data_IF_953255883244
#
_entry.id   IF_953255883244
#
_cell.length_a   1.000
_cell.length_b   1.000
_cell.length_c   1.000
_cell.angle_alpha   90.00
_cell.angle_beta   90.00
_cell.angle_gamma   90.00
#
_symmetry.space_group_name_H-M   'P 1'
#
loop_
_entity.id
_entity.type
_entity.pdbx_description
1 polymer ?
#
# COMPACT_ATOMS: atom_id res chain seq x y z
N UNK A 1 -24.49 4.76 49.44
CA UNK A 1 -23.07 4.82 48.56
C UNK A 1 -23.46 3.56 47.72
N UNK A 2 -23.88 3.70 46.44
CA UNK A 2 -24.03 3.08 45.26
C UNK A 2 -22.97 3.72 44.35
N UNK A 3 -21.96 3.03 44.15
CA UNK A 3 -20.80 2.89 43.34
C UNK A 3 -21.81 2.65 41.65
N UNK A 4 -21.37 3.51 41.07
CA UNK A 4 -22.23 3.38 39.91
C UNK A 4 -20.94 3.07 38.84
N UNK A 5 -20.23 1.91 38.42
CA UNK A 5 -19.61 1.58 37.56
C UNK A 5 -20.15 1.38 36.59
N UNK A 6 -20.54 2.69 35.63
CA UNK A 6 -20.67 2.18 33.75
C UNK A 6 -19.13 2.00 33.57
N UNK A 7 -19.13 0.62 32.84
CA UNK A 7 -18.35 0.43 32.12
C UNK A 7 -19.07 0.53 31.19
N UNK A 8 -18.15 0.94 29.67
CA UNK A 8 -18.35 1.07 28.48
C UNK A 8 -18.50 -0.57 27.78
N UNK A 9 -19.83 -0.41 27.63
CA UNK A 9 -20.16 -1.95 26.56
C UNK A 9 -19.11 -1.91 25.54
N UNK A 10 -17.96 -3.21 25.73
CA UNK A 10 -17.42 -3.18 24.23
C UNK A 10 -15.94 -3.04 25.19
N UNK A 11 -15.51 -3.91 26.19
CA UNK A 11 -14.51 -4.28 26.82
C UNK A 11 -13.74 -5.69 25.73
N UNK A 12 -13.08 -5.71 25.02
CA UNK A 12 -12.53 -6.95 24.21
C UNK A 12 -11.15 -6.51 24.81
N UNK A 13 -10.67 -7.66 25.26
CA UNK A 13 -9.28 -7.84 26.19
C UNK A 13 -8.40 -7.15 24.81
N UNK A 14 -8.20 -6.19 25.32
CA UNK A 14 -6.76 -5.23 24.86
C UNK A 14 -5.69 -5.50 25.46
N UNK A 15 -4.49 -5.44 24.91
CA UNK A 15 -3.18 -5.58 25.90
C UNK A 15 -2.84 -4.30 26.46
N UNK A 16 -3.36 -2.71 26.46
CA UNK A 16 -3.41 -2.13 27.18
C UNK A 16 -4.78 -1.01 27.05
N UNK A 17 -5.71 -1.24 28.01
CA UNK A 17 -6.75 -0.69 28.37
C UNK A 17 -6.60 1.22 28.14
N UNK A 18 -5.36 2.07 28.37
CA UNK A 18 -5.27 2.99 28.08
C UNK A 18 -3.89 3.09 27.22
N UNK A 19 -3.04 3.91 27.76
CA UNK A 19 -1.90 4.76 26.84
C UNK A 19 -1.29 3.43 26.82
N UNK A 20 -0.19 3.09 25.58
CA UNK A 20 0.53 2.25 25.03
C UNK A 20 2.10 2.74 25.76
N UNK A 21 2.38 2.24 26.30
CA UNK A 21 3.71 2.59 26.43
C UNK A 21 5.09 2.98 25.81
N UNK A 22 5.56 4.46 26.02
CA UNK A 22 6.17 4.69 25.13
C UNK A 22 7.55 3.61 24.51
N UNK A 23 7.72 2.88 24.92
CA UNK A 23 8.93 1.51 24.72
C UNK A 23 8.55 0.77 23.64
N UNK A 24 6.82 0.14 24.01
CA UNK A 24 6.43 -0.66 22.99
C UNK A 24 5.75 -0.23 21.58
N UNK A 25 5.70 1.02 21.93
CA UNK A 25 4.54 1.99 20.73
C UNK A 25 6.39 2.27 19.59
N UNK A 26 7.35 2.85 19.76
CA UNK A 26 8.60 2.55 19.27
C UNK A 26 8.91 1.48 18.42
N UNK A 27 9.35 0.37 19.62
CA UNK A 27 9.40 -0.64 19.24
C UNK A 27 8.95 -1.38 18.24
N UNK A 28 7.83 -1.17 18.33
CA UNK A 28 6.89 -1.77 17.21
C UNK A 28 6.85 -1.01 15.95
N UNK A 29 6.84 0.51 15.71
CA UNK A 29 6.92 1.42 14.61
C UNK A 29 8.83 0.77 14.21
N UNK A 30 9.60 0.59 14.76
CA UNK A 30 10.78 0.06 14.25
C UNK A 30 10.72 -1.31 13.42
N UNK A 31 9.90 -2.14 14.00
CA UNK A 31 9.40 -3.44 13.30
C UNK A 31 9.28 -3.23 11.80
N UNK A 32 8.45 -2.01 11.48
CA UNK A 32 8.18 -1.53 10.10
C UNK A 32 9.14 -1.21 9.08
N UNK A 33 10.23 -0.42 9.78
CA UNK A 33 11.38 -0.07 9.01
C UNK A 33 11.99 -1.22 8.19
N UNK A 34 12.38 -2.01 8.57
CA UNK A 34 13.03 -3.62 8.11
C UNK A 34 12.09 -4.36 7.40
N UNK A 35 10.58 -4.57 7.72
CA UNK A 35 9.53 -5.52 7.38
C UNK A 35 9.77 -4.57 5.63
N UNK A 36 9.19 -3.38 5.43
CA UNK A 36 9.34 -2.80 4.60
C UNK A 36 10.85 -2.24 3.50
N UNK A 37 11.73 -2.39 4.39
CA UNK A 37 12.89 -2.45 3.52
C UNK A 37 12.86 -3.61 2.38
N UNK A 38 12.99 -4.91 3.36
CA UNK A 38 12.31 -5.83 2.04
C UNK A 38 11.12 -5.90 1.20
N UNK A 39 10.20 -5.49 1.37
CA UNK A 39 9.22 -5.06 0.87
C UNK A 39 9.56 -4.00 -0.35
N UNK A 40 10.22 -3.09 0.07
CA UNK A 40 10.63 -1.67 -0.83
C UNK A 40 12.11 -2.45 -2.30
N UNK A 41 12.33 -3.33 -1.59
CA UNK A 41 13.24 -4.26 -2.36
C UNK A 41 12.48 -4.22 -3.80
N UNK A 42 11.93 -5.15 -3.19
CA UNK A 42 11.35 -6.13 -4.01
C UNK A 42 9.81 -5.05 -5.29
N UNK A 43 9.29 -4.10 -4.23
CA UNK A 43 8.65 -3.60 -4.99
C UNK A 43 9.65 -2.31 -6.36
N UNK A 44 10.87 -1.87 -5.78
CA UNK A 44 11.69 -1.12 -6.76
C UNK A 44 12.41 -1.81 -7.26
N UNK A 45 13.05 -3.14 -7.08
CA UNK A 45 14.32 -3.97 -7.78
C UNK A 45 13.92 -5.14 -8.13
N UNK A 46 13.12 -5.80 -8.15
CA UNK A 46 12.68 -7.25 -8.42
C UNK A 46 12.50 -7.41 -10.11
N UNK A 47 11.60 -6.06 -10.60
CA UNK A 47 11.51 -6.40 -12.20
C UNK A 47 12.88 -5.97 -12.96
N UNK A 48 13.83 -4.81 -12.72
CA UNK A 48 14.67 -4.77 -13.17
C UNK A 48 15.84 -5.56 -13.21
N UNK A 49 15.89 -6.62 -11.89
CA UNK A 49 16.62 -7.68 -11.34
C UNK A 49 16.54 -8.50 -12.26
N UNK A 50 15.37 -9.10 -12.23
CA UNK A 50 14.91 -10.38 -13.00
C UNK A 50 15.26 -10.09 -14.59
N UNK A 51 15.06 -9.17 -15.19
CA UNK A 51 15.37 -8.22 -16.86
C UNK A 51 16.53 -7.97 -16.75
N UNK A 52 17.37 -7.76 -16.41
CA UNK A 52 18.94 -6.24 -16.79
C UNK A 52 19.83 -7.20 -16.11
N UNK A 53 19.84 -8.06 -14.99
CA UNK A 53 20.73 -9.29 -14.03
C UNK A 53 20.57 -10.38 -14.48
N UNK A 54 19.52 -11.12 -14.32
CA UNK A 54 19.59 -12.60 -14.57
C UNK A 54 18.85 -12.87 -16.39
N UNK A 55 19.01 -11.71 -16.77
CA UNK A 55 18.06 -11.81 -18.07
C UNK A 55 17.03 -12.56 -18.36
N UNK A 56 16.11 -12.67 -17.38
CA UNK A 56 14.80 -13.27 -17.92
C UNK A 56 13.97 -12.22 -18.46
N UNK A 57 13.13 -13.00 -19.72
CA UNK A 57 12.54 -12.55 -20.69
C UNK A 57 11.42 -11.41 -19.97
N UNK A 58 10.85 -10.05 -20.18
CA UNK A 58 10.22 -9.37 -19.31
C UNK A 58 8.58 -9.56 -19.15
N UNK A 59 8.03 -10.65 -20.62
CA UNK A 59 7.04 -10.64 -20.63
C UNK A 59 6.54 -11.91 -19.44
N UNK A 60 7.45 -12.64 -19.17
CA UNK A 60 7.59 -13.56 -18.70
C UNK A 60 7.38 -13.53 -16.61
N UNK A 61 8.54 -12.67 -16.80
CA UNK A 61 8.25 -11.45 -15.61
C UNK A 61 6.86 -11.03 -14.53
N UNK A 62 6.37 -10.49 -15.81
CA UNK A 62 5.07 -9.67 -15.51
C UNK A 62 4.04 -10.51 -15.30
N UNK A 63 3.87 -11.81 -16.26
CA UNK A 63 2.86 -13.17 -15.86
C UNK A 63 2.78 -13.52 -14.44
N UNK A 64 4.69 -13.61 -14.38
CA UNK A 64 4.55 -14.13 -12.77
C UNK A 64 4.51 -13.34 -11.92
N UNK A 65 4.33 -12.03 -12.04
CA UNK A 65 4.36 -11.42 -10.69
C UNK A 65 2.48 -11.15 -10.92
N UNK A 66 2.03 -11.31 -11.89
CA UNK A 66 0.27 -11.29 -11.70
C UNK A 66 -0.17 -12.47 -11.40
N UNK A 67 0.77 -13.90 -11.48
CA UNK A 67 0.27 -14.64 -10.91
C UNK A 67 0.59 -14.40 -9.40
N UNK A 68 1.59 -14.50 -9.08
CA UNK A 68 1.94 -14.49 -7.33
C UNK A 68 1.04 -13.78 -6.75
N UNK A 69 0.64 -12.08 -7.24
CA UNK A 69 -0.25 -11.28 -6.42
C UNK A 69 -1.72 -11.77 -6.66
N UNK A 70 -2.07 -12.52 -7.45
CA UNK A 70 -3.18 -13.24 -7.27
C UNK A 70 -3.42 -14.48 -6.35
N UNK A 71 -2.20 -15.14 -5.93
CA UNK A 71 -2.52 -16.03 -5.10
C UNK A 71 -1.90 -15.49 -3.63
N UNK A 72 -1.33 -14.16 -3.56
CA UNK A 72 -1.17 -13.28 -2.20
C UNK A 72 -2.94 -13.38 -1.92
N UNK A 73 -3.34 -12.53 -3.10
CA UNK A 73 -4.92 -12.22 -2.19
C UNK A 73 -5.47 -13.80 -1.39
N UNK A 74 -5.24 -15.09 -2.15
CA UNK A 74 -5.78 -16.17 -2.00
C UNK A 74 -4.84 -16.84 0.02
N UNK A 75 -3.90 -16.28 -0.51
CA UNK A 75 -2.65 -16.56 0.90
C UNK A 75 -3.21 -16.16 2.27
N UNK A 76 -3.49 -14.45 1.75
CA UNK A 76 -3.60 -13.91 3.36
C UNK A 76 -4.98 -14.02 4.00
N UNK A 77 -5.69 -14.40 2.90
CA UNK A 77 -7.27 -15.15 4.07
C UNK A 77 -6.58 -16.03 4.64
N UNK A 78 -6.01 -17.53 4.43
CA UNK A 78 -5.33 -18.43 5.21
C UNK A 78 -4.99 -18.22 5.88
N UNK A 79 -4.04 -17.21 5.86
CA UNK A 79 -3.33 -16.59 6.94
C UNK A 79 -3.59 -16.20 8.36
N UNK A 80 -4.44 -14.91 7.58
CA UNK A 80 -5.76 -14.15 8.66
C UNK A 80 -6.29 -15.51 9.40
N UNK A 81 -7.01 -16.57 8.64
CA UNK A 81 -7.35 -17.69 9.62
C UNK A 81 -6.78 -18.45 10.50
N UNK A 82 -5.44 -18.75 10.14
CA UNK A 82 -4.05 -19.39 10.65
C UNK A 82 -3.89 -18.50 12.12
N UNK A 83 -3.64 -17.02 11.82
CA UNK A 83 -3.45 -16.34 12.91
C UNK A 83 -4.42 -16.66 13.83
N UNK A 84 -5.63 -16.16 13.80
CA UNK A 84 -6.81 -15.84 14.41
C UNK A 84 -7.01 -17.29 15.34
N UNK A 85 -6.81 -18.31 15.46
CA UNK A 85 -6.70 -19.54 16.11
C UNK A 85 -5.93 -19.86 16.79
N UNK A 86 -5.03 -18.97 16.15
CA UNK A 86 -3.35 -19.43 17.15
C UNK A 86 -3.52 -19.40 18.22
N UNK A 87 -3.31 -20.82 19.33
CA UNK A 87 -3.26 -20.41 20.89
C UNK A 87 -1.40 -20.75 21.45
N UNK A 88 -1.00 -19.82 21.27
CA UNK A 88 0.57 -20.06 22.09
C UNK A 88 1.09 -19.66 23.55
N UNK A 89 1.97 -20.43 24.42
CA UNK A 89 2.40 -19.70 24.98
C UNK A 89 3.09 -18.27 25.26
N UNK A 90 3.36 -17.42 24.15
CA UNK A 90 4.15 -16.61 23.65
C UNK A 90 2.96 -15.74 22.87
N UNK A 91 1.58 -15.78 23.07
CA UNK A 91 0.88 -15.07 22.62
C UNK A 91 0.30 -15.28 20.98
N UNK A 92 -0.65 -14.46 20.44
CA UNK A 92 -0.97 -15.02 19.06
C UNK A 92 -0.08 -14.77 18.27
N UNK A 93 0.39 -13.27 18.09
CA UNK A 93 0.96 -12.98 16.87
C UNK A 93 2.51 -13.14 16.70
N UNK A 94 3.31 -13.54 18.17
CA UNK A 94 4.66 -13.23 18.47
C UNK A 94 5.60 -14.44 17.69
N UNK A 95 4.78 -15.79 17.62
CA UNK A 95 5.32 -16.73 17.15
C UNK A 95 5.64 -16.80 15.37
N UNK A 96 4.48 -15.84 15.00
CA UNK A 96 4.10 -15.92 13.67
C UNK A 96 5.17 -14.85 13.12
N UNK A 97 5.18 -13.53 13.97
CA UNK A 97 6.11 -12.97 13.81
C UNK A 97 7.68 -13.44 14.17
N UNK A 98 8.46 -14.05 14.94
CA UNK A 98 9.73 -14.36 14.49
C UNK A 98 10.19 -15.80 13.87
N UNK A 99 8.90 -16.61 13.35
CA UNK A 99 9.67 -17.78 12.55
C UNK A 99 9.26 -16.91 11.05
N UNK A 100 7.50 -16.36 11.01
CA UNK A 100 7.74 -16.08 9.55
C UNK A 100 8.75 -15.09 8.73
N UNK A 101 9.48 -14.31 10.28
CA UNK A 101 10.90 -13.17 9.65
C UNK A 101 11.80 -14.06 8.95
N UNK A 102 12.42 -15.16 9.87
CA UNK A 102 12.88 -16.15 9.66
C UNK A 102 13.21 -16.55 8.00
N UNK A 103 12.33 -17.17 8.45
CA UNK A 103 11.76 -18.07 6.43
C UNK A 103 11.65 -17.02 5.80
N UNK A 104 10.98 -15.47 6.13
CA UNK A 104 11.23 -14.80 4.47
C UNK A 104 12.20 -14.04 4.46
N UNK A 105 13.20 -13.86 5.39
CA UNK A 105 14.59 -13.19 5.15
C UNK A 105 15.60 -14.39 4.54
N UNK A 106 15.26 -15.65 5.14
CA UNK A 106 16.05 -16.73 4.01
C UNK A 106 15.63 -16.87 2.74
N UNK A 107 14.63 -16.78 2.46
CA UNK A 107 13.41 -16.71 0.67
C UNK A 107 14.19 -15.95 0.45
N UNK A 108 14.02 -14.29 1.02
CA UNK A 108 14.26 -13.71 0.49
C UNK A 108 16.19 -13.12 0.07
N UNK A 109 16.73 -13.52 0.63
CA UNK A 109 18.41 -13.88 0.49
C UNK A 109 18.34 -14.99 -0.74
N UNK A 110 17.43 -16.04 -0.97
CA UNK A 110 17.46 -17.47 -2.24
C UNK A 110 17.39 -16.26 -3.19
N UNK A 111 16.42 -15.52 -3.13
CA UNK A 111 15.77 -14.83 -4.17
C UNK A 111 16.71 -14.25 -5.06
N UNK A 112 17.99 -13.10 -4.48
CA UNK A 112 18.86 -12.88 -4.84
C UNK A 112 20.42 -13.32 -4.73
N UNK A 113 20.20 -14.71 -4.98
CA UNK A 113 21.33 -15.59 -4.82
C UNK A 113 21.37 -16.38 -6.33
N UNK A 114 22.49 -15.87 -7.01
CA UNK A 114 22.51 -16.44 -8.31
C UNK A 114 23.22 -18.20 -8.10
N UNK A 115 22.39 -18.97 -8.74
CA UNK A 115 22.86 -20.10 -8.54
C UNK A 115 23.65 -20.74 -10.27
N UNK A 116 23.92 -20.32 -11.32
CA UNK A 116 23.93 -20.01 -12.75
C UNK A 116 23.48 -20.77 -13.32
N UNK A 117 21.79 -21.11 -12.89
CA UNK A 117 20.83 -21.56 -13.68
C UNK A 117 20.48 -20.71 -14.71
N UNK A 118 20.00 -21.07 -16.21
CA UNK A 118 19.77 -21.03 -17.34
C UNK A 118 18.99 -21.58 -18.02
N UNK A 119 18.23 -20.37 -19.05
CA UNK A 119 17.11 -21.34 -19.74
C UNK A 119 15.51 -21.63 -18.29
N UNK A 120 14.95 -22.44 -18.97
CA UNK A 120 13.49 -23.07 -18.30
C UNK A 120 13.87 -22.90 -16.37
N UNK A 121 15.26 -23.76 -16.18
CA UNK A 121 15.22 -24.19 -14.75
C UNK A 121 15.58 -22.41 -14.02
N UNK A 122 16.14 -21.54 -14.70
CA UNK A 122 15.81 -20.10 -14.25
C UNK A 122 15.06 -19.49 -14.43
N UNK A 123 13.85 -19.87 -15.31
CA UNK A 123 12.58 -19.51 -15.19
C UNK A 123 11.79 -19.90 -13.98
N UNK A 124 11.99 -20.92 -13.82
CA UNK A 124 11.40 -21.74 -12.60
C UNK A 124 11.88 -21.90 -11.17
N UNK A 125 12.63 -21.17 -11.36
CA UNK A 125 13.40 -21.08 -10.16
C UNK A 125 13.21 -19.55 -9.35
N UNK A 126 12.89 -18.37 -10.21
CA UNK A 126 12.59 -17.13 -10.33
C UNK A 126 10.75 -16.97 -10.25
N UNK A 127 10.22 -17.80 -10.61
CA UNK A 127 8.98 -18.22 -10.50
C UNK A 127 8.65 -18.67 -9.08
N UNK A 128 9.47 -19.48 -8.50
CA UNK A 128 9.39 -20.45 -7.13
C UNK A 128 9.53 -19.74 -6.24
N UNK A 129 10.90 -19.12 -6.07
CA UNK A 129 11.28 -17.72 -5.49
C UNK A 129 10.67 -16.87 -4.80
N UNK A 130 10.21 -16.67 -6.05
CA UNK A 130 9.03 -15.30 -6.01
C UNK A 130 8.03 -15.11 -5.19
N UNK A 131 7.44 -16.28 -5.75
CA UNK A 131 5.65 -16.86 -4.87
C UNK A 131 6.09 -17.11 -3.45
N UNK A 132 7.49 -17.71 -3.24
CA UNK A 132 7.58 -18.39 -1.66
C UNK A 132 8.26 -17.14 -1.30
N UNK A 133 8.74 -16.40 -1.42
CA UNK A 133 8.99 -14.75 -0.64
C UNK A 133 7.63 -14.63 -0.12
N UNK A 134 6.87 -13.82 -1.67
CA UNK A 134 5.08 -13.59 -1.20
C UNK A 134 4.51 -14.16 -0.15
N UNK A 135 4.26 -15.35 -0.36
CA UNK A 135 3.93 -16.64 1.09
C UNK A 135 4.33 -15.93 2.45
N UNK A 136 5.61 -16.27 2.48
CA UNK A 136 6.44 -16.20 3.62
C UNK A 136 6.32 -14.42 4.03
N UNK A 137 6.06 -13.66 3.35
CA UNK A 137 6.61 -12.01 3.89
C UNK A 137 5.14 -12.57 4.33
N UNK A 138 3.55 -12.88 4.00
CA UNK A 138 2.18 -12.76 4.25
C UNK A 138 2.57 -13.66 5.54
N UNK A 139 2.90 -14.21 6.02
CA UNK A 139 3.36 -15.09 7.27
C UNK A 139 3.63 -13.92 8.59
N UNK A 140 4.43 -13.11 8.22
CA UNK A 140 4.80 -12.17 8.86
C UNK A 140 4.52 -11.14 9.38
N UNK A 141 3.60 -10.63 7.93
CA UNK A 141 2.93 -9.08 7.28
C UNK A 141 1.45 -8.89 8.18
N UNK A 142 0.86 -9.71 8.37
CA UNK A 142 -0.11 -9.98 8.63
C UNK A 142 -0.56 -9.87 10.45
N UNK A 143 0.08 -10.77 10.72
CA UNK A 143 0.12 -11.04 12.24
C UNK A 143 0.58 -9.60 12.66
N UNK A 144 1.73 -8.79 12.06
CA UNK A 144 2.01 -7.29 12.68
C UNK A 144 1.31 -6.55 12.47
N UNK A 145 0.29 -6.05 11.33
CA UNK A 145 -0.44 -5.05 10.88
C UNK A 145 -1.83 -5.56 11.95
N UNK A 146 -1.97 -6.80 12.51
CA UNK A 146 -3.30 -7.54 13.42
C UNK A 146 -2.56 -7.43 14.91
N UNK A 147 -1.38 -6.94 15.12
CA UNK A 147 -1.51 -6.41 16.45
C UNK A 147 -2.32 -4.43 16.53
N UNK A 148 -2.36 -3.78 15.80
CA UNK A 148 -2.59 -2.48 16.43
C UNK A 148 -4.11 -2.55 16.92
N UNK A 149 -4.85 -3.15 16.57
CA UNK A 149 -6.27 -2.82 16.82
C UNK A 149 -6.22 -3.38 18.06
N UNK A 150 -5.30 -4.37 18.54
CA UNK A 150 -5.06 -5.82 19.89
C UNK A 150 -4.39 -5.01 20.76
N UNK A 151 -3.32 -3.59 20.29
CA UNK A 151 -2.78 -2.84 21.36
C UNK A 151 -3.72 -2.11 22.48
N UNK A 152 -4.13 -1.35 22.21
CA UNK A 152 -5.29 -0.46 22.99
C UNK A 152 -6.58 -0.28 22.41
N UNK A 153 -7.86 -0.11 23.55
CA UNK A 153 -8.87 0.61 22.85
C UNK A 153 -9.42 2.01 23.27
N UNK A 154 -8.05 2.72 23.45
CA UNK A 154 -8.39 4.10 23.37
C UNK A 154 -8.00 4.43 22.02
N UNK A 155 -8.94 5.29 21.16
CA UNK A 155 -9.28 6.01 19.92
C UNK A 155 -8.27 6.44 19.73
N UNK A 156 -7.61 7.86 20.23
CA UNK A 156 -6.71 8.41 20.36
C UNK A 156 -4.56 7.73 20.24
N UNK A 157 -4.59 7.18 21.02
CA UNK A 157 -3.32 6.13 21.18
C UNK A 157 -3.55 4.76 19.64
N UNK A 158 -4.22 4.34 19.98
CA UNK A 158 -4.80 3.74 18.43
C UNK A 158 -4.14 4.32 16.89
N UNK A 159 -4.68 5.47 16.89
CA UNK A 159 -3.87 6.50 16.16
C UNK A 159 -2.35 6.43 15.79
N UNK A 160 -2.12 7.08 17.20
CA UNK A 160 -0.83 7.25 16.76
C UNK A 160 0.08 5.72 16.86
N UNK A 161 -0.50 4.82 17.14
CA UNK A 161 0.29 3.48 16.89
C UNK A 161 -0.33 2.92 15.76
N UNK A 162 -1.09 3.13 14.98
CA UNK A 162 -1.38 3.06 13.79
C UNK A 162 -0.23 4.15 12.72
N UNK A 163 -0.07 5.32 13.04
CA UNK A 163 0.86 6.37 12.61
C UNK A 163 1.97 6.17 11.96
N UNK A 164 2.56 5.47 13.91
CA UNK A 164 4.21 5.99 13.83
C UNK A 164 4.78 4.65 13.04
N UNK A 165 4.52 3.05 13.15
CA UNK A 165 5.34 2.09 12.39
C UNK A 165 5.00 2.62 10.66
N UNK A 166 3.90 3.44 10.08
CA UNK A 166 3.79 3.60 8.74
C UNK A 166 4.80 4.75 8.33
N UNK A 167 5.22 5.94 8.97
CA UNK A 167 6.40 6.48 8.82
C UNK A 167 7.44 5.98 8.91
N UNK A 168 8.12 4.96 10.14
CA UNK A 168 9.01 3.99 10.07
C UNK A 168 8.80 3.46 8.49
N UNK A 169 8.19 2.57 7.87
CA UNK A 169 7.85 1.50 6.63
C UNK A 169 8.12 2.69 5.36
N UNK A 170 6.98 4.27 5.22
CA UNK A 170 8.07 4.83 4.66
C UNK A 170 9.52 5.14 4.47
N UNK A 171 9.73 5.27 5.69
CA UNK A 171 11.47 5.42 5.71
C UNK A 171 12.32 4.31 5.13
N UNK A 172 11.81 3.08 5.54
CA UNK A 172 12.05 1.64 5.06
C UNK A 172 12.28 2.14 3.78
N UNK A 173 11.43 1.84 3.34
CA UNK A 173 10.63 1.66 1.76
C UNK A 173 11.03 2.44 0.90
N UNK A 174 10.82 4.05 0.99
CA UNK A 174 10.70 4.83 0.02
C UNK A 174 12.36 5.79 0.13
N UNK A 175 12.50 6.04 1.27
CA UNK A 175 14.09 6.65 1.55
C UNK A 175 14.87 5.84 0.94
N UNK A 176 15.20 4.82 2.11
CA UNK A 176 16.35 3.95 2.03
C UNK A 176 16.30 3.19 0.71
N UNK A 177 15.19 2.13 0.40
CA UNK A 177 15.49 1.47 -0.78
C UNK A 177 15.11 2.22 -1.95
N UNK A 178 13.90 2.65 -2.12
CA UNK A 178 14.05 3.71 -3.25
C UNK A 178 14.64 4.62 -3.61
N UNK A 179 15.19 5.31 -2.49
CA UNK A 179 15.73 7.02 -2.44
C UNK A 179 17.13 6.80 -2.70
N UNK A 180 18.18 5.65 -2.05
CA UNK A 180 19.43 5.25 -1.94
C UNK A 180 19.94 4.14 -2.18
N UNK A 181 18.68 3.75 -3.06
CA UNK A 181 19.39 1.59 -3.01
C UNK A 181 20.23 1.33 -4.41
N UNK A 182 19.97 2.56 -5.57
CA UNK A 182 20.86 2.50 -6.78
C UNK A 182 22.13 2.87 -6.01
N UNK A 183 22.52 3.98 -5.04
CA UNK A 183 23.56 3.68 -4.90
C UNK A 183 24.71 3.15 -3.92
N UNK A 184 23.57 2.32 -3.08
CA UNK A 184 23.91 1.33 -2.09
C UNK A 184 24.37 0.00 -3.05
N UNK A 185 23.37 -0.49 -4.18
CA UNK A 185 23.75 -1.17 -4.59
C UNK A 185 25.11 -1.23 -5.70
N UNK A 186 25.09 0.25 -6.41
CA UNK A 186 27.04 0.30 -6.70
C UNK A 186 27.78 0.44 -5.99
N UNK A 187 27.67 0.87 -4.50
CA UNK A 187 28.63 1.29 -3.65
C UNK A 187 29.05 0.06 -3.53
N UNK A 188 28.19 -1.06 -3.44
CA UNK A 188 28.13 -2.86 -3.37
C UNK A 188 29.04 -3.91 -4.00
N UNK A 189 29.28 -2.89 -5.47
CA UNK A 189 30.08 -3.95 -6.05
C UNK A 189 29.16 -3.89 -7.61
N UNK A 190 27.63 -3.26 -7.57
CA UNK A 190 26.78 -3.19 -8.77
C UNK A 190 26.70 -4.93 -9.33
N UNK A 191 26.18 -4.63 -9.93
CA UNK A 191 25.55 -5.84 -10.75
C UNK A 191 24.65 -6.88 -9.60
N UNK A 192 24.76 -7.99 -10.38
CA UNK A 192 24.43 -9.05 -9.22
C UNK A 192 24.94 -9.14 -7.88
N UNK A 193 26.74 -9.07 -7.60
CA UNK A 193 27.23 -8.94 -6.60
C UNK A 193 26.68 -7.56 -5.46
N UNK A 194 26.31 -6.36 -6.10
CA UNK A 194 25.70 -5.51 -5.30
C UNK A 194 24.05 -5.58 -4.79
N UNK A 195 23.17 -6.39 -5.40
CA UNK A 195 22.02 -6.71 -5.44
C UNK A 195 21.96 -7.88 -3.70
N UNK A 196 22.66 -8.81 -4.68
CA UNK A 196 22.64 -9.98 -3.12
C UNK A 196 23.70 -9.15 -1.87
N UNK A 197 24.58 -8.59 -1.77
CA UNK A 197 25.04 -8.21 -0.76
C UNK A 197 24.17 -7.28 0.53
N UNK A 198 23.27 -6.41 -0.78
CA UNK A 198 22.27 -5.22 -0.37
C UNK A 198 20.97 -6.25 -0.05
N UNK A 199 20.73 -7.22 -0.51
CA UNK A 199 19.95 -8.51 0.35
C UNK A 199 19.98 -9.10 1.44
N UNK A 200 21.33 -9.13 1.36
CA UNK A 200 21.90 -9.39 2.74
C UNK A 200 21.84 -8.43 4.18
N UNK A 201 22.05 -7.53 4.04
CA UNK A 201 22.05 -6.29 4.44
C UNK A 201 20.83 -6.03 4.77
N UNK A 202 19.69 -5.64 3.86
CA UNK A 202 18.23 -5.89 4.19
C UNK A 202 17.99 -6.60 5.37
N UNK A 203 17.88 -7.90 5.10
CA UNK A 203 17.38 -9.17 5.60
C UNK A 203 18.39 -9.23 7.19
N UNK A 204 19.57 -9.01 7.32
CA UNK A 204 20.20 -8.71 8.60
C UNK A 204 19.01 -7.43 9.84
N UNK A 205 18.99 -6.50 8.94
CA UNK A 205 18.05 -5.37 9.50
C UNK A 205 16.56 -5.66 10.24
N UNK A 206 16.32 -6.29 9.30
CA UNK A 206 14.65 -6.68 9.00
C UNK A 206 14.44 -8.05 10.12
N UNK A 207 15.71 -8.90 10.46
CA UNK A 207 15.38 -9.44 11.50
C UNK A 207 16.09 -9.18 12.66
N UNK A 208 16.90 -8.30 12.57
CA UNK A 208 16.92 -7.35 13.88
C UNK A 208 16.29 -6.39 14.60
N UNK A 209 15.71 -5.62 13.25
CA UNK A 209 13.97 -4.66 13.94
C UNK A 209 12.94 -5.53 14.37
N UNK A 210 12.59 -6.72 13.60
CA UNK A 210 11.47 -7.49 13.87
C UNK A 210 11.64 -8.30 15.52
N UNK A 211 12.86 -8.29 15.51
CA UNK A 211 13.26 -9.01 16.91
C UNK A 211 13.19 -8.10 18.36
N UNK A 212 13.49 -7.04 18.27
CA UNK A 212 13.16 -5.81 18.53
C UNK A 212 11.80 -5.78 19.03
N UNK A 213 11.01 -5.90 17.78
CA UNK A 213 9.91 -5.60 18.17
C UNK A 213 9.38 -6.60 18.88
N UNK A 214 9.71 -8.19 18.86
CA UNK A 214 8.82 -9.64 19.08
C UNK A 214 9.47 -9.30 21.08
N UNK A 215 10.63 -8.64 21.21
CA UNK A 215 11.17 -8.96 22.64
C UNK A 215 10.48 -8.13 23.34
N UNK A 216 10.14 -6.93 22.58
CA UNK A 216 8.95 -5.67 23.84
C UNK A 216 7.56 -5.88 23.85
N UNK A 217 7.21 -7.17 22.84
CA UNK A 217 5.76 -6.79 22.93
C UNK A 217 5.10 -8.01 23.84
N UNK A 218 3.83 -7.36 24.62
CA UNK A 218 3.30 -8.43 25.52
C UNK A 218 2.96 -9.33 25.36
N UNK A 219 3.30 -10.48 26.47
CA UNK A 219 3.67 -11.58 26.10
C UNK A 219 2.10 -12.55 26.01
N UNK A 220 0.99 -11.33 26.87
CA UNK A 220 -0.37 -11.91 27.10
C UNK A 220 -1.33 -11.17 25.62
N UNK A 221 -1.38 -12.25 24.77
CA UNK A 221 -1.82 -11.42 23.45
C UNK A 221 -3.40 -12.05 23.14
N UNK A 222 -4.32 -10.92 23.50
CA UNK A 222 -5.70 -11.94 23.34
C UNK A 222 -6.05 -11.05 22.10
N UNK A 223 -6.76 -11.59 21.49
CA UNK A 223 -6.92 -11.00 19.52
C UNK A 223 -8.60 -11.29 19.87
N UNK A 224 -9.27 -10.25 20.01
CA UNK A 224 -10.66 -10.52 19.26
C UNK A 224 -10.75 -10.95 18.27
N UNK A 225 -11.94 -12.03 17.57
CA UNK A 225 -12.14 -12.89 17.04
C UNK A 225 -12.62 -11.32 15.60
N UNK A 226 -12.02 -12.05 14.42
CA UNK A 226 -11.96 -11.28 13.53
C UNK A 226 -13.86 -11.70 12.91
N UNK A 227 -14.68 -10.95 12.72
CA UNK A 227 -15.39 -11.30 11.92
C UNK A 227 -15.08 -11.66 10.63
N UNK A 228 -15.58 -12.95 10.58
CA UNK A 228 -15.92 -13.64 8.87
C UNK A 228 -16.36 -13.12 7.64
N UNK A 229 -15.96 -12.59 7.03
CA UNK A 229 -16.14 -11.49 6.11
C UNK A 229 -16.18 -12.81 4.91
N UNK A 230 -17.56 -12.94 4.17
CA UNK A 230 -17.11 -13.75 2.95
C UNK A 230 -17.34 -13.03 1.68
N UNK A 231 -16.44 -13.53 0.27
CA UNK A 231 -17.15 -13.24 -0.61
C UNK A 231 -18.01 -12.33 -0.88
N UNK A 232 -18.73 -13.45 -0.85
CA UNK A 232 -20.43 -13.49 -1.11
C UNK A 232 -21.31 -11.66 -0.56
N UNK A 233 -21.08 -11.87 0.50
CA UNK A 233 -21.14 -10.69 1.77
C UNK A 233 -20.19 -9.18 0.82
N UNK A 234 -18.88 -9.41 0.38
CA UNK A 234 -18.33 -8.03 -0.47
C UNK A 234 -19.19 -8.03 -1.54
N UNK A 235 -19.80 -8.49 -2.35
CA UNK A 235 -20.01 -8.53 -3.83
C UNK A 235 -21.48 -8.17 -3.53
N UNK A 236 -22.33 -8.59 -2.18
CA UNK A 236 -23.54 -8.14 -2.04
C UNK A 236 -23.72 -6.72 -1.89
N UNK A 237 -22.63 -6.79 -0.90
CA UNK A 237 -22.17 -4.70 0.02
C UNK A 237 -22.51 -3.75 -1.41
N UNK A 238 -21.10 -4.27 -2.25
CA UNK A 238 -20.73 -3.46 -3.46
C UNK A 238 -22.26 -3.33 -4.01
N UNK A 239 -22.58 -4.18 -4.42
CA UNK A 239 -24.12 -4.10 -5.47
C UNK A 239 -25.35 -3.34 -4.61
N UNK A 240 -25.35 -3.55 -3.34
CA UNK A 240 -26.27 -2.97 -2.74
C UNK A 240 -25.99 -1.64 -2.26
N UNK A 241 -24.62 -1.11 -2.12
CA UNK A 241 -23.65 0.46 -1.90
C UNK A 241 -23.58 0.99 -3.32
N UNK A 242 -24.49 1.81 -3.91
CA UNK A 242 -23.97 2.46 -5.24
C UNK A 242 -22.69 3.57 -5.22
N UNK A 243 -22.39 4.09 -3.43
CA UNK A 243 -21.45 5.03 -3.30
C UNK A 243 -19.78 3.89 -2.96
N UNK A 244 -20.28 3.12 -2.92
CA UNK A 244 -18.91 1.98 -2.60
C UNK A 244 -18.72 1.63 -3.99
N UNK A 245 -19.30 1.45 -4.66
CA UNK A 245 -19.28 0.77 -6.25
C UNK A 245 -18.07 2.11 -6.95
N UNK A 246 -18.59 3.39 -6.47
CA UNK A 246 -17.89 4.51 -7.37
C UNK A 246 -16.57 4.92 -6.40
N UNK A 247 -16.40 4.49 -5.01
CA UNK A 247 -15.08 4.84 -4.33
C UNK A 247 -14.52 3.70 -4.71
N UNK A 248 -14.91 2.24 -5.05
CA UNK A 248 -14.03 1.41 -5.86
C UNK A 248 -13.04 1.98 -7.00
N UNK A 249 -14.37 2.16 -7.91
CA UNK A 249 -13.62 2.82 -9.40
C UNK A 249 -12.75 3.82 -8.90
N UNK A 250 -12.88 5.31 -8.09
CA UNK A 250 -11.61 6.07 -8.46
C UNK A 250 -10.07 5.58 -7.35
N UNK A 251 -10.65 4.22 -6.52
CA UNK A 251 -9.15 4.09 -5.80
C UNK A 251 -8.51 3.16 -7.10
N UNK A 252 -8.83 2.39 -7.95
CA UNK A 252 -8.86 1.79 -8.93
C UNK A 252 -8.14 2.33 -9.89
N UNK A 253 -8.81 3.46 -10.37
CA UNK A 253 -8.35 4.64 -11.42
C UNK A 253 -6.74 5.16 -10.98
N UNK A 254 -7.14 5.19 -9.64
CA UNK A 254 -5.75 6.09 -9.04
C UNK A 254 -4.82 5.44 -8.41
N UNK A 255 -5.14 4.11 -8.50
CA UNK A 255 -3.48 2.90 -7.68
C UNK A 255 -3.07 2.43 -9.11
N UNK A 256 -4.12 2.39 -10.39
CA UNK A 256 -3.21 1.69 -11.52
C UNK A 256 -2.06 3.13 -12.01
N UNK A 257 -2.34 4.85 -11.60
CA UNK A 257 -1.64 5.17 -11.42
C UNK A 257 -0.52 5.57 -10.73
N UNK A 258 -0.34 4.96 -9.70
CA UNK A 258 0.63 4.72 -8.66
C UNK A 258 1.09 3.77 -8.90
N UNK A 259 0.85 2.76 -8.75
CA UNK A 259 1.92 1.35 -9.77
C UNK A 259 2.40 1.41 -10.73
N UNK A 260 1.74 2.22 -11.72
CA UNK A 260 2.44 2.25 -12.89
C UNK A 260 4.15 3.12 -12.46
N UNK A 261 3.90 3.87 -11.82
CA UNK A 261 4.82 5.13 -11.97
C UNK A 261 6.34 4.09 -10.83
N UNK A 262 5.48 3.50 -9.94
CA UNK A 262 6.08 2.41 -8.75
C UNK A 262 6.99 1.41 -9.64
N UNK A 263 6.38 0.59 -11.09
CA UNK A 263 6.91 0.17 -11.50
C UNK A 263 8.08 -0.07 -12.51
N UNK A 264 7.54 1.23 -12.96
CA UNK A 264 8.20 1.30 -14.20
C UNK A 264 9.70 3.03 -14.12
N UNK A 265 9.62 3.55 -12.57
CA UNK A 265 10.46 4.56 -12.34
C UNK A 265 11.79 4.02 -12.42
N UNK A 266 12.44 2.59 -12.06
CA UNK A 266 13.81 2.27 -12.70
C UNK A 266 14.36 2.48 -13.72
N UNK A 267 13.29 1.74 -14.65
CA UNK A 267 13.42 1.41 -16.39
C UNK A 267 13.30 3.22 -16.95
N UNK A 268 12.39 4.27 -16.42
CA UNK A 268 12.51 5.24 -16.90
C UNK A 268 13.78 6.24 -16.66
N UNK A 269 14.18 6.25 -15.36
CA UNK A 269 15.63 6.83 -15.21
C UNK A 269 17.15 6.10 -15.92
N UNK A 270 17.31 4.65 -15.76
CA UNK A 270 17.66 4.35 -16.33
C UNK A 270 18.12 3.96 -18.28
N UNK A 271 17.16 4.05 -18.62
CA UNK A 271 17.12 4.09 -20.44
C UNK A 271 16.26 5.21 -21.15
N UNK A 272 15.34 5.97 -20.45
CA UNK A 272 15.03 7.22 -21.12
C UNK A 272 16.14 8.14 -20.96
N UNK A 273 16.38 8.57 -19.54
CA UNK A 273 17.07 9.62 -18.93
C UNK A 273 19.15 9.13 -18.71
N UNK A 274 19.04 7.85 -19.19
CA UNK A 274 20.34 7.15 -19.32
C UNK A 274 21.26 7.54 -17.90
N UNK A 275 20.54 7.77 -16.84
CA UNK A 275 21.28 8.61 -15.65
C UNK A 275 20.30 7.99 -14.10
N UNK A 276 20.30 6.12 -13.70
CA UNK A 276 19.85 5.64 -12.86
C UNK A 276 19.66 6.21 -11.13
N UNK A 277 21.05 7.29 -11.00
CA UNK A 277 21.47 7.93 -9.88
C UNK A 277 20.11 9.48 -10.14
N UNK A 278 19.47 9.87 -10.94
CA UNK A 278 18.34 10.74 -10.76
C UNK A 278 17.14 9.95 -10.27
N UNK A 279 16.65 8.43 -10.07
CA UNK A 279 15.96 7.90 -9.83
C UNK A 279 16.13 8.37 -7.81
N UNK A 280 16.38 8.03 -7.82
CA UNK A 280 17.54 8.75 -5.95
C UNK A 280 17.00 10.27 -5.76
N UNK A 281 17.10 11.01 -6.63
CA UNK A 281 16.62 12.69 -6.45
C UNK A 281 15.14 12.62 -6.49
N UNK A 282 14.68 11.88 -7.95
CA UNK A 282 13.30 12.01 -7.38
C UNK A 282 12.34 11.45 -6.36
N UNK A 283 13.04 9.94 -6.02
CA UNK A 283 12.44 9.20 -4.95
C UNK A 283 12.37 10.08 -3.25
N UNK A 284 14.11 10.51 -3.40
CA UNK A 284 14.20 11.55 -2.19
C UNK A 284 12.80 12.45 -2.20
N UNK A 285 12.84 13.79 -3.36
CA UNK A 285 12.29 14.72 -2.92
C UNK A 285 10.67 14.23 -3.43
N UNK A 286 10.03 13.15 -3.89
CA UNK A 286 8.85 12.71 -3.93
C UNK A 286 8.51 12.22 -2.64
N UNK A 287 9.31 11.60 -1.70
CA UNK A 287 8.84 10.89 -0.50
C UNK A 287 8.49 11.84 0.38
N UNK A 288 9.33 12.76 0.40
CA UNK A 288 9.10 14.18 1.73
C UNK A 288 7.82 15.17 0.86
N UNK A 289 7.63 15.20 -0.38
CA UNK A 289 6.43 16.00 -0.63
C UNK A 289 5.48 15.28 -0.23
N UNK A 290 4.89 14.07 -0.87
CA UNK A 290 3.89 13.19 0.10
C UNK A 290 3.57 13.38 1.20
N UNK A 291 4.93 13.24 2.08
CA UNK A 291 4.34 13.64 3.89
C UNK A 291 3.75 14.90 3.58
N UNK A 292 5.13 15.72 3.25
CA UNK A 292 3.94 17.73 3.43
C UNK A 292 2.53 17.63 2.51
N UNK A 293 2.25 16.64 1.60
CA UNK A 293 0.89 16.47 1.00
C UNK A 293 -0.47 16.05 2.04
N UNK A 294 0.08 15.28 2.64
CA UNK A 294 -0.77 14.66 3.67
C UNK A 294 -0.94 15.65 5.12
N UNK A 295 -0.13 16.01 5.37
CA UNK A 295 -0.13 17.00 6.12
C UNK A 295 -0.62 18.51 6.16
N UNK A 296 -0.70 18.82 5.32
CA UNK A 296 -1.21 20.04 4.71
C UNK A 296 -3.04 19.37 4.49
N UNK A 297 -3.29 18.26 3.67
CA UNK A 297 -4.44 17.93 3.75
C UNK A 297 -5.92 18.45 4.45
N UNK A 298 -5.66 18.59 5.52
CA UNK A 298 -6.77 19.27 6.48
C UNK A 298 -7.07 20.51 6.23
N UNK A 299 -5.81 21.06 6.14
CA UNK A 299 -5.81 22.67 6.08
C UNK A 299 -6.49 23.38 4.82
N UNK A 300 -6.39 22.50 3.64
CA UNK A 300 -6.79 22.18 2.24
C UNK A 300 -8.11 21.89 2.26
N UNK A 301 -8.44 21.04 2.72
CA UNK A 301 -10.16 20.47 2.77
C UNK A 301 -10.57 21.88 3.52
N UNK A 302 -10.70 22.44 4.13
CA UNK A 302 -10.65 23.41 5.23
C UNK A 302 -10.95 24.76 4.75
N UNK A 303 -10.08 24.97 3.80
CA UNK A 303 -9.87 26.08 2.89
C UNK A 303 -10.78 26.18 1.47
N UNK A 304 -10.77 24.99 0.75
CA UNK A 304 -11.36 24.72 -0.33
C UNK A 304 -12.23 24.02 -0.39
N UNK A 305 -13.12 23.32 -0.04
CA UNK A 305 -13.78 21.79 0.48
C UNK A 305 -13.02 20.32 -0.26
N UNK A 306 -13.68 19.71 -0.18
CA UNK A 306 -13.33 18.20 -0.19
C UNK A 306 -13.04 17.92 -1.71
N UNK A 307 -14.07 18.58 -2.35
CA UNK A 307 -14.05 18.55 -3.69
C UNK A 307 -12.88 19.10 -4.86
N UNK A 308 -12.79 20.17 -4.16
CA UNK A 308 -11.76 20.77 -4.48
C UNK A 308 -10.21 20.62 -4.12
N UNK A 309 -9.97 19.78 -3.08
CA UNK A 309 -8.84 19.13 -2.65
C UNK A 309 -8.52 17.80 -3.48
N UNK A 310 -9.35 16.79 -3.67
CA UNK A 310 -9.91 16.08 -4.86
C UNK A 310 -9.15 16.35 -5.99
N UNK A 311 -9.58 17.25 -6.51
CA UNK A 311 -9.32 18.23 -7.54
C UNK A 311 -8.09 17.92 -7.87
N UNK A 312 -7.34 18.97 -7.14
CA UNK A 312 -5.80 19.20 -6.47
C UNK A 312 -4.58 17.80 -6.54
N UNK A 313 -5.61 16.75 -5.78
CA UNK A 313 -4.78 15.49 -5.66
C UNK A 313 -4.75 14.73 -6.99
N UNK A 314 -5.74 15.45 -7.93
CA UNK A 314 -5.86 14.61 -9.77
C UNK A 314 -4.67 15.24 -10.47
N UNK A 315 -4.70 16.83 -10.17
CA UNK A 315 -4.36 17.58 -11.37
C UNK A 315 -2.87 17.60 -11.00
N UNK A 316 -2.29 17.65 -9.85
CA UNK A 316 -1.22 18.49 -9.27
C UNK A 316 -0.06 16.91 -9.83
N UNK A 317 -0.30 15.73 -10.26
CA UNK A 317 0.44 14.48 -10.44
C UNK A 317 0.39 14.71 -11.72
N UNK A 318 -1.00 14.73 -12.63
CA UNK A 318 -0.73 14.95 -14.18
C UNK A 318 -0.04 16.16 -14.84
N UNK A 319 0.43 17.37 -13.98
CA UNK A 319 1.15 18.32 -14.13
C UNK A 319 2.34 17.46 -14.13
N UNK A 320 2.74 17.09 -13.04
CA UNK A 320 4.22 16.66 -12.51
C UNK A 320 4.65 15.87 -13.80
N UNK A 321 3.91 14.57 -14.03
CA UNK A 321 3.76 13.74 -14.96
C UNK A 321 4.15 14.32 -16.61
N UNK A 322 3.44 15.17 -16.40
CA UNK A 322 3.89 16.16 -18.19
C UNK A 322 5.12 16.88 -18.01
N UNK A 323 5.63 17.18 -17.17
CA UNK A 323 6.80 18.01 -16.50
C UNK A 323 7.85 16.98 -16.34
N UNK A 324 7.44 15.88 -16.32
CA UNK A 324 8.55 14.45 -16.19
C UNK A 324 8.54 14.23 -17.61
N UNK A 325 7.58 13.78 -18.51
CA UNK A 325 7.18 13.30 -19.92
C UNK A 325 8.11 14.48 -20.67
N UNK A 326 8.06 15.58 -20.53
CA UNK A 326 8.48 16.87 -21.57
C UNK A 326 10.34 16.76 -21.25
N UNK A 327 10.72 16.58 -19.54
CA UNK A 327 11.65 16.45 -19.83
C UNK A 327 12.71 15.21 -20.19
N UNK A 328 11.94 13.82 -19.85
CA UNK A 328 12.59 13.18 -20.76
C UNK A 328 12.20 13.19 -22.34
N UNK A 329 11.98 14.11 -23.02
CA UNK A 329 11.95 14.19 -24.23
C UNK A 329 12.85 15.12 -25.11
N UNK A 330 13.07 16.73 -23.66
CA UNK A 330 13.54 17.33 -24.65
C UNK A 330 14.84 17.48 -23.30
N UNK A 331 14.96 16.91 -22.01
CA UNK A 331 16.00 17.73 -21.00
C UNK A 331 16.53 16.12 -20.68
N UNK A 332 16.68 14.91 -20.85
CA UNK A 332 16.36 14.03 -20.04
C UNK A 332 17.56 13.69 -18.93
N UNK A 333 18.35 14.77 -18.77
CA UNK A 333 19.61 14.56 -17.63
C UNK A 333 19.40 15.78 -16.69
N UNK A 334 18.33 16.55 -16.73
CA UNK A 334 17.68 17.91 -16.05
C UNK A 334 17.68 17.39 -14.57
N UNK A 335 18.72 17.30 -13.88
CA UNK A 335 17.68 16.88 -12.57
C UNK A 335 17.04 17.35 -11.35
N UNK A 336 16.52 19.05 -12.01
CA UNK A 336 16.38 20.20 -11.25
C UNK A 336 14.56 19.95 -11.72
N UNK A 337 13.92 19.89 -13.10
CA UNK A 337 13.04 19.43 -13.33
C UNK A 337 12.32 18.40 -13.12
N UNK A 338 13.51 16.92 -13.01
CA UNK A 338 13.11 15.63 -12.22
C UNK A 338 12.41 15.80 -10.89
N UNK A 339 13.48 16.46 -10.31
CA UNK A 339 12.67 17.02 -8.60
C UNK A 339 11.62 17.47 -8.84
N UNK A 340 11.25 18.67 -9.51
CA UNK A 340 10.16 19.73 -9.58
C UNK A 340 9.09 18.60 -9.78
N UNK A 341 9.04 17.47 -10.78
CA UNK A 341 8.28 17.04 -11.07
C UNK A 341 7.91 16.08 -10.21
N UNK A 342 8.91 15.26 -9.51
CA UNK A 342 8.74 14.38 -8.30
C UNK A 342 7.95 14.96 -7.33
N UNK A 343 8.24 16.41 -6.76
CA UNK A 343 7.62 16.92 -5.87
C UNK A 343 6.14 17.13 -6.21
N UNK A 344 6.06 17.75 -7.36
CA UNK A 344 4.55 17.88 -7.51
C UNK A 344 3.75 16.66 -7.70
N UNK A 345 3.97 15.53 -7.99
CA UNK A 345 3.50 14.38 -8.68
C UNK A 345 3.08 14.12 -7.00
N UNK A 346 3.79 13.66 -6.14
CA UNK A 346 4.05 13.29 -4.66
C UNK A 346 3.32 14.22 -3.67
N UNK A 347 3.51 15.60 -3.91
CA UNK A 347 2.27 16.39 -3.39
C UNK A 347 0.92 16.16 -3.32
N UNK A 348 0.60 15.90 -4.54
CA UNK A 348 -0.76 15.45 -5.25
C UNK A 348 -1.24 14.12 -4.69
N UNK A 349 -0.27 13.07 -4.67
CA UNK A 349 -0.73 11.60 -3.81
C UNK A 349 -0.94 11.73 -2.58
N UNK A 350 0.10 12.43 -1.91
CA UNK A 350 -0.46 12.58 -0.66
C UNK A 350 -1.16 13.32 -0.08
N UNK A 351 -1.93 14.64 -1.02
CA UNK A 351 -3.69 15.13 -1.00
C UNK A 351 -4.10 13.84 -1.12
N UNK A 352 -4.51 12.95 -2.21
CA UNK A 352 -5.29 11.63 -2.75
C UNK A 352 -5.05 10.78 -1.41
N UNK A 353 -3.71 10.26 -0.48
CA UNK A 353 -4.01 9.66 0.44
C UNK A 353 -4.80 10.12 1.50
N UNK A 354 -5.02 11.35 1.80
CA UNK A 354 -5.99 12.16 2.93
C UNK A 354 -7.50 11.97 1.99
N UNK A 355 -7.74 12.07 1.19
CA UNK A 355 -8.88 11.96 0.67
C UNK A 355 -9.24 10.34 0.52
N UNK A 356 -8.93 9.61 0.36
CA UNK A 356 -9.17 7.68 0.08
C UNK A 356 -9.62 8.05 1.27
N UNK A 357 -8.99 8.27 2.78
CA UNK A 357 -9.02 7.99 3.87
C UNK A 357 -10.53 8.33 4.13
N UNK A 358 -10.60 9.78 4.14
CA UNK A 358 -12.16 10.51 4.25
C UNK A 358 -13.19 9.61 3.27
N UNK A 359 -12.46 9.18 2.15
CA UNK A 359 -13.84 8.83 1.45
C UNK A 359 -14.39 7.41 1.61
N UNK A 360 -12.89 6.40 2.20
CA UNK A 360 -13.88 5.36 2.79
C UNK A 360 -14.09 4.78 4.24
N UNK A 361 -14.45 6.22 4.91
CA UNK A 361 -14.98 6.35 6.20
C UNK A 361 -16.49 6.81 5.73
N UNK A 362 -16.16 7.99 4.54
CA UNK A 362 -17.78 8.53 4.40
C UNK A 362 -18.74 7.25 3.86
N UNK A 363 -18.02 6.05 2.78
CA UNK A 363 -18.15 4.72 2.54
C UNK A 363 -19.31 4.50 3.27
N UNK A 364 -18.95 3.60 4.37
CA UNK A 364 -18.76 3.24 5.68
C UNK A 364 -20.02 3.84 6.17
N UNK A 365 -20.11 4.59 6.29
CA UNK A 365 -21.32 5.71 7.52
C UNK A 365 -22.43 5.84 6.10
N UNK A 366 -22.74 5.77 5.10
CA UNK A 366 -23.57 6.15 4.10
C UNK A 366 -23.64 4.55 3.62
N UNK A 367 -23.05 3.56 3.84
CA UNK A 367 -23.40 2.03 3.93
C UNK A 367 -24.78 1.89 4.95
N UNK A 368 -24.30 2.19 6.56
CA UNK A 368 -24.77 2.37 7.45
C UNK A 368 -26.11 2.67 7.54
N UNK A 369 -26.47 3.75 6.95
CA UNK A 369 -27.03 5.18 6.51
C UNK A 369 -27.79 4.08 5.95
N UNK A 370 -27.87 3.92 4.65
CA UNK A 370 -28.62 3.26 3.65
C UNK A 370 -29.23 1.47 3.98
N UNK A 371 -28.31 0.73 4.54
CA UNK A 371 -28.13 -0.50 4.60
C UNK A 371 -28.93 -1.09 5.95
N UNK A 372 -28.85 -0.22 6.78
CA UNK A 372 -29.09 -0.54 8.87
C UNK A 372 -28.06 -1.34 9.00
N UNK A 373 -26.76 -1.28 8.39
CA UNK A 373 -25.48 -2.70 8.83
C UNK A 373 -24.01 -2.02 8.49
N UNK A 374 -23.44 -1.46 9.71
CA UNK A 374 -21.68 -1.16 9.31
C UNK A 374 -21.14 -2.04 9.00
N UNK A 375 -20.73 -1.92 7.75
CA UNK A 375 -19.33 -2.78 6.98
C UNK A 375 -18.21 -2.13 7.05
N UNK A 376 -17.66 -1.52 8.17
CA UNK A 376 -16.34 -1.34 7.72
C UNK A 376 -15.33 -2.08 7.76
N UNK A 377 -15.60 -3.09 7.64
CA UNK A 377 -14.44 -4.62 7.54
C UNK A 377 -14.47 -4.54 6.15
N UNK A 378 -15.70 -4.69 5.64
CA UNK A 378 -15.78 -5.25 4.42
C UNK A 378 -15.25 -3.94 3.44
N UNK A 379 -15.14 -2.53 3.18
CA UNK A 379 -14.61 -1.54 2.82
C UNK A 379 -13.25 -1.52 2.49
N UNK A 380 -12.32 -1.57 4.09
CA UNK A 380 -11.17 -1.97 3.84
C UNK A 380 -10.40 -2.87 3.41
N UNK A 381 -11.60 -4.54 3.65
CA UNK A 381 -10.25 -5.39 2.75
C UNK A 381 -10.98 -5.08 1.17
N UNK A 382 -11.81 -4.90 0.92
CA UNK A 382 -11.75 -4.56 -0.73
C UNK A 382 -10.83 -3.28 -0.93
N UNK A 383 -10.57 -2.66 -0.35
CA UNK A 383 -9.45 -1.46 -0.60
C UNK A 383 -8.31 -2.00 -0.87
N UNK A 384 -7.62 -3.27 -0.42
CA UNK A 384 -6.74 -3.89 -0.36
C UNK A 384 -6.46 -4.72 -1.03
N UNK A 385 -7.58 -5.51 -1.22
CA UNK A 385 -7.73 -5.95 -2.44
C UNK A 385 -7.79 -5.78 -3.63
N UNK A 386 -8.10 -4.40 -4.14
CA UNK A 386 -8.52 -3.78 -4.64
C UNK A 386 -6.27 -3.20 -5.56
N UNK A 387 -6.16 -2.58 -4.79
CA UNK A 387 -4.58 -2.45 -4.40
C UNK A 387 -3.91 -3.48 -5.28
N UNK A 388 -4.03 -4.65 -4.36
CA UNK A 388 -3.51 -5.74 -4.97
C UNK A 388 -3.59 -6.16 -6.46
N UNK A 389 -5.02 -6.12 -6.95
CA UNK A 389 -5.34 -6.41 -8.32
C UNK A 389 -4.93 -5.53 -9.36
N UNK A 390 -4.51 -3.77 -8.69
CA UNK A 390 -4.27 -3.36 -9.86
C UNK A 390 -2.46 -3.20 -10.27
N UNK A 391 -2.01 -4.17 -8.85
CA UNK A 391 -0.70 -4.36 -8.89
C UNK A 391 0.09 -5.28 -9.51
N UNK A 392 -1.20 -6.62 -9.59
CA UNK A 392 -0.67 -7.31 -10.86
C UNK A 392 -0.87 -7.11 -12.20
N UNK A 393 -2.24 -6.20 -12.30
CA UNK A 393 -2.39 -5.90 -13.75
C UNK A 393 -1.53 -5.07 -14.29
N UNK A 394 -1.07 -4.10 -13.55
CA UNK A 394 0.22 -3.15 -13.78
C UNK A 394 1.54 -3.66 -14.50
N UNK A 395 2.18 -4.77 -13.40
CA UNK A 395 2.84 -5.39 -13.68
C UNK A 395 3.31 -6.40 -15.04
N UNK A 396 1.81 -7.09 -15.45
CA UNK A 396 1.30 -8.15 -16.23
C UNK A 396 1.26 -6.83 -17.67
N UNK A 397 0.88 -5.58 -17.53
CA UNK A 397 0.95 -4.93 -18.75
C UNK A 397 2.35 -3.82 -18.85
N UNK A 398 3.55 -3.95 -17.56
CA UNK A 398 4.49 -3.43 -17.67
C UNK A 398 5.31 -4.15 -18.81
N UNK A 399 5.69 -5.91 -18.42
CA UNK A 399 6.49 -6.87 -18.74
C UNK A 399 6.30 -6.86 -20.12
N UNK A 400 4.60 -6.99 -20.34
CA UNK A 400 4.54 -7.15 -22.13
C UNK A 400 4.42 -5.84 -22.77
N UNK A 401 4.10 -4.55 -22.42
CA UNK A 401 4.65 -3.55 -23.02
C UNK A 401 6.68 -3.43 -23.25
N UNK A 402 7.41 -3.87 -22.09
CA UNK A 402 8.75 -3.82 -22.35
C UNK A 402 9.05 -5.26 -23.64
N UNK A 403 8.42 -6.31 -23.94
CA UNK A 403 8.60 -7.54 -24.52
C UNK A 403 8.45 -7.05 -26.02
N UNK A 404 6.96 -6.64 -26.18
CA UNK A 404 6.36 -6.21 -27.41
C UNK A 404 7.27 -4.90 -28.12
N UNK A 405 7.57 -4.27 -27.23
CA UNK A 405 8.85 -3.24 -27.89
C UNK A 405 10.03 -3.23 -28.34
N UNK A 406 10.94 -4.16 -28.08
CA UNK A 406 11.59 -4.81 -28.46
C UNK A 406 12.47 -4.70 -27.27
N UNK A 407 12.61 -4.72 -26.31
CA UNK A 407 13.21 -4.30 -25.03
C UNK A 407 14.51 -4.88 -24.74
N UNK A 408 15.62 -4.62 -24.83
CA UNK A 408 17.00 -5.11 -24.40
C UNK A 408 17.64 -4.74 -23.43
N UNK A 409 18.20 -6.02 -22.31
CA UNK A 409 18.50 -5.18 -21.04
C UNK A 409 20.03 -4.72 -21.20
N UNK A 410 20.28 -3.77 -20.90
CA UNK A 410 21.63 -3.25 -20.28
C UNK A 410 22.08 -2.92 -21.70
N UNK A 411 21.35 -2.33 -22.91
CA UNK A 411 21.64 -1.35 -24.32
C UNK A 411 20.95 -0.20 -24.33
N UNK A 412 21.22 0.30 -25.18
CA UNK A 412 20.44 1.42 -25.89
C UNK A 412 19.00 1.03 -26.13
N UNK A 413 17.73 1.82 -25.55
CA UNK A 413 16.81 1.45 -25.85
C UNK A 413 16.49 1.97 -27.17
N UNK A 414 15.65 1.33 -28.28
CA UNK A 414 15.10 1.90 -29.16
C UNK A 414 14.12 3.43 -29.14
N UNK A 415 14.02 3.61 -30.12
CA UNK A 415 12.75 5.42 -29.96
C UNK A 415 11.50 4.71 -29.47
N UNK A 416 11.29 3.08 -30.26
CA UNK A 416 9.65 2.42 -29.67
C UNK A 416 10.08 2.02 -28.04
N UNK A 417 10.87 1.44 -27.63
CA UNK A 417 11.14 0.87 -26.54
C UNK A 417 10.80 2.00 -25.38
N UNK A 418 11.66 3.33 -25.46
CA UNK A 418 11.99 4.57 -25.01
C UNK A 418 10.56 4.92 -25.15
N UNK A 419 9.52 5.42 -25.89
CA UNK A 419 7.96 5.93 -26.07
C UNK A 419 7.51 5.12 -25.65
N UNK A 420 7.17 4.16 -24.96
CA UNK A 420 6.47 2.87 -24.54
C UNK A 420 6.66 3.36 -22.98
N UNK A 421 8.29 3.31 -22.31
CA UNK A 421 8.58 3.84 -21.40
C UNK A 421 8.11 5.18 -20.98
N UNK A 422 7.87 6.00 -21.41
CA UNK A 422 7.28 7.24 -21.21
C UNK A 422 5.88 7.23 -21.03
N UNK A 423 5.05 6.84 -22.17
CA UNK A 423 3.51 6.11 -22.01
C UNK A 423 3.45 6.08 -20.62
N UNK A 424 4.14 4.28 -20.69
CA UNK A 424 3.48 4.19 -19.00
C UNK A 424 3.98 4.69 -18.11
N UNK A 425 5.37 5.35 -17.83
CA UNK A 425 5.61 6.32 -16.48
C UNK A 425 4.64 7.42 -16.69
N UNK A 426 4.26 8.38 -17.69
CA UNK A 426 3.83 9.74 -17.37
C UNK A 426 2.28 9.85 -17.88
N UNK A 427 1.86 9.43 -19.24
CA UNK A 427 0.90 9.46 -19.56
C UNK A 427 -0.04 8.28 -19.15
N UNK A 428 0.28 7.34 -18.77
CA UNK A 428 -1.66 6.41 -18.20
C UNK A 428 -1.78 6.98 -16.81
N UNK A 429 -0.67 6.51 -16.30
CA UNK A 429 -0.71 7.71 -14.60
C UNK A 429 -1.84 8.70 -14.93
N UNK A 430 -1.42 9.55 -15.23
CA UNK A 430 -1.70 11.04 -15.73
C UNK A 430 -3.44 10.84 -16.15
N UNK A 431 -3.35 10.17 -17.18
CA UNK A 431 -4.59 9.69 -17.83
C UNK A 431 -5.79 8.92 -16.86
N UNK A 432 -5.31 7.61 -16.19
CA UNK A 432 -6.21 7.67 -15.17
C UNK A 432 -6.70 8.19 -13.51
N UNK A 433 -5.63 9.06 -13.13
CA UNK A 433 -5.72 10.02 -12.03
C UNK A 433 -7.19 11.28 -12.50
N UNK A 434 -6.70 11.62 -13.76
CA UNK A 434 -7.40 12.91 -14.27
C UNK A 434 -9.03 12.29 -14.70
N UNK A 435 -9.17 10.94 -15.22
CA UNK A 435 -10.15 9.70 -15.18
C UNK A 435 -11.11 9.71 -13.51
N UNK A 436 -10.76 9.70 -13.01
CA UNK A 436 -10.47 9.10 -11.04
C UNK A 436 -11.37 10.52 -11.09
N UNK A 437 -10.68 11.84 -11.40
CA UNK A 437 -11.76 12.89 -10.85
C UNK A 437 -12.96 13.05 -11.80
N UNK A 438 -13.10 12.77 -12.91
CA UNK A 438 -14.43 12.83 -14.12
C UNK A 438 -15.03 11.96 -12.99
N UNK A 439 -14.96 10.90 -12.99
CA UNK A 439 -16.04 9.50 -12.44
C UNK A 439 -16.13 10.45 -11.09
N UNK A 440 -15.58 11.14 -9.99
CA UNK A 440 -15.49 11.43 -8.78
C UNK A 440 -16.75 12.61 -8.65
N UNK A 441 -16.20 13.70 -10.27
CA UNK A 441 -17.26 14.66 -10.04
C UNK A 441 -18.80 14.76 -10.83
N UNK A 442 -19.11 13.34 -11.49
CA UNK A 442 -20.37 13.32 -12.10
C UNK A 442 -20.61 11.81 -10.99
N UNK A 443 -20.34 11.20 -10.55
CA UNK A 443 -20.65 9.92 -10.02
C UNK A 443 -20.66 9.85 -7.70
N UNK A 444 -19.89 10.30 -7.68
CA UNK A 444 -19.75 10.26 -6.61
C UNK A 444 -20.52 11.60 -5.35
N UNK A 445 -21.44 11.54 -4.44
CA UNK A 445 -22.24 12.19 -4.09
C UNK A 445 -21.81 12.55 -2.95
N UNK A 446 -20.96 12.21 -1.79
CA UNK A 446 -21.15 11.80 -0.62
C UNK A 446 -20.12 13.64 0.03
N UNK A 447 -20.69 14.10 -0.51
CA UNK A 447 -20.19 15.93 -0.49
C UNK A 447 -20.67 16.67 1.18
N UNK A 448 -20.19 17.75 1.44
CA UNK A 448 -19.86 17.95 2.87
C UNK A 448 -21.34 17.41 3.75
N UNK A 449 -22.07 18.60 2.60
CA UNK A 449 -23.57 18.86 3.06
C UNK A 449 -24.57 17.45 2.85
N UNK A 450 -24.08 16.33 2.46
CA UNK A 450 -24.66 15.21 2.19
C UNK A 450 -24.61 14.56 3.37
N UNK A 451 -23.31 14.35 3.71
CA UNK A 451 -22.49 13.53 5.01
C UNK A 451 -23.15 14.00 6.54
N UNK A 452 -22.99 15.23 6.36
CA UNK A 452 -23.87 15.79 7.29
C UNK A 452 -25.29 15.27 8.02
N UNK A 453 -25.87 15.02 6.67
CA UNK A 453 -27.16 14.53 6.90
C UNK A 453 -27.25 13.31 7.07
N UNK A 454 -26.13 12.44 6.78
CA UNK A 454 -26.07 10.91 6.65
C UNK A 454 -25.89 10.48 8.84
N UNK A 455 -24.50 11.04 8.55
CA UNK A 455 -24.13 11.48 10.21
C UNK A 455 -25.38 11.76 10.82
N UNK A 456 -26.15 13.23 11.03
CA UNK A 456 -26.82 12.96 11.94
C UNK A 456 -28.21 11.99 12.24
N UNK A 457 -28.60 11.51 11.05
CA UNK A 457 -29.49 10.25 10.95
C UNK A 457 -29.11 9.06 11.46
N UNK A 458 -27.94 8.61 11.10
CA UNK A 458 -27.20 7.53 12.28
C UNK A 458 -27.30 8.26 13.95
N UNK A 459 -26.89 9.30 14.22
CA UNK A 459 -26.64 9.88 15.45
C UNK A 459 -27.83 9.68 16.29
N UNK A 460 -29.52 9.94 15.50
CA UNK A 460 -30.86 10.20 16.45
C UNK A 460 -31.06 8.88 16.56
N UNK A 461 -31.45 8.96 18.08
CA UNK A 461 -32.13 7.64 18.27
C UNK A 461 -33.05 6.92 17.84
N UNK A 462 -33.44 5.78 17.20
CA UNK A 462 -34.50 5.49 16.34
C UNK A 462 -36.00 4.73 17.22
N UNK A 463 -36.04 6.14 18.58
CA UNK A 463 -36.90 6.25 18.76
C UNK A 463 -38.04 6.84 18.27
N UNK A 464 -38.15 7.71 17.81
CA UNK A 464 -39.23 8.58 16.94
C UNK A 464 -40.13 7.49 15.71
N UNK A 465 -39.33 6.44 15.19
CA UNK A 465 -40.20 6.25 14.35
C UNK A 465 -41.29 4.80 14.78
N UNK A 466 -41.00 4.24 16.05
CA UNK A 466 -42.00 3.81 16.18
C UNK A 466 -43.64 4.23 17.08
N UNK A 467 -43.38 5.71 17.44
CA UNK A 467 -44.41 5.84 18.07
C UNK A 467 -45.01 6.75 16.71
N UNK A 468 -44.65 6.70 15.68
CA UNK A 468 -46.00 7.26 14.45
C UNK A 468 -46.39 6.32 13.87
N UNK A 469 -45.76 5.07 14.35
CA UNK A 469 -46.37 3.64 13.54
C UNK A 469 -47.50 3.07 14.59
N UNK A 470 -47.93 3.74 15.69
CA UNK A 470 -48.88 2.89 17.20
C UNK A 470 -49.68 3.92 16.65
N UNK A 471 -49.40 5.18 16.38
CA UNK A 471 -50.32 6.21 16.08
C UNK A 471 -51.44 6.22 15.27
N UNK A 472 -51.11 5.53 14.08
CA UNK A 472 -51.74 5.15 12.92
C UNK A 472 -52.82 3.98 12.94
N UNK A 473 -52.00 3.26 13.28
CA UNK A 473 -53.01 1.97 13.83
C UNK A 473 -54.30 2.12 15.25
N UNK A 474 -53.98 3.24 16.15
CA UNK A 474 -55.04 3.54 17.28
C UNK A 474 -55.90 4.74 16.15
N UNK A 475 -55.91 4.92 15.16
CA UNK A 475 -57.16 5.91 14.99
C UNK A 475 -57.70 5.22 13.76
#
# INVERSE_FOLDING_TARGET
MLKNSTQPAGGGNVMYPGKVPGKVKYTFAFGALGKDMIYGMIATFSMIYFTDIIKVAPAFIGIMFFAAKIWDAFNDLFMGMLVDNTRSRFGKFVPWLAVGTLINAFVFIILFTDFHLSGIGLCVFAAVAYILWGMTYTIMDIPYWSIVPNLTSDPHEREKVSVLPRIFASIGQSLIIAGFGVQIIKGLGGGYTGYHRFALIIAATFIFTIAVTVINLPKKQVGKKAEKVSFKDIFSIIKRNDQLRWAVALILLYNVGIQFIMGVATYYFAYVCNNSGMLSAFMISASIAEVVGLIIFPKVTKMLSRKKAFLLACILPAIGLMILLLTGIFAPQNIVLTVIAGVIVKTGTGLELGCATVFLADVVDYGEYKLGVRNEGVVFSLQTLIVKLTAAFTSLSIGFALDLTGYVPNQIQSLATQNSIRVLMCVIPAVGMLLAYVVYHRKYKLNDAYMKKVVSAISSPQTELTSEKTTEEAA
#
